data_IF_544130241508
#
_entry.id   IF_544130241508
#
_cell.length_a   1.000
_cell.length_b   1.000
_cell.length_c   1.000
_cell.angle_alpha   90.00
_cell.angle_beta   90.00
_cell.angle_gamma   90.00
#
_symmetry.space_group_name_H-M   'P 1'
#
loop_
_entity.id
_entity.type
_entity.pdbx_description
1 polymer ?
#
# COMPACT_ATOMS: atom_id res chain seq x y z
N UNK A 1 -63.47 -0.13 -52.33
CA UNK A 1 -62.58 0.22 -53.46
C UNK A 1 -61.02 0.57 -53.40
N UNK A 2 -60.39 -0.56 -53.48
CA UNK A 2 -59.12 -0.82 -53.63
C UNK A 2 -57.86 0.10 -53.29
N UNK A 3 -56.84 -0.11 -51.91
CA UNK A 3 -55.78 0.31 -52.36
C UNK A 3 -54.43 -0.33 -51.77
N UNK A 4 -53.76 -0.90 -52.82
CA UNK A 4 -52.29 -1.18 -52.57
C UNK A 4 -51.19 -0.47 -52.46
N UNK A 5 -50.12 -0.22 -52.16
CA UNK A 5 -49.44 0.63 -52.25
C UNK A 5 -48.09 0.37 -51.12
N UNK A 6 -47.28 -0.87 -51.59
CA UNK A 6 -46.04 -0.79 -50.38
C UNK A 6 -45.09 0.19 -49.93
N UNK A 7 -44.28 0.96 -49.48
CA UNK A 7 -42.92 0.97 -48.99
C UNK A 7 -43.00 1.80 -47.87
N UNK A 8 -41.71 0.83 -46.35
CA UNK A 8 -40.64 0.98 -46.26
C UNK A 8 -40.75 1.16 -44.78
N UNK A 9 -39.10 -0.20 -44.38
CA UNK A 9 -39.30 -0.18 -43.39
C UNK A 9 -38.67 0.48 -42.73
N UNK A 10 -39.47 0.31 -40.99
CA UNK A 10 -38.73 0.21 -39.71
C UNK A 10 -38.50 -1.13 -38.80
N UNK A 11 -37.18 -1.99 -39.31
CA UNK A 11 -36.86 -3.17 -37.84
C UNK A 11 -36.79 -2.35 -36.51
N UNK A 12 -37.79 -2.68 -35.68
CA UNK A 12 -38.33 -3.07 -34.15
C UNK A 12 -38.16 -4.04 -33.80
N UNK A 13 -36.70 -4.44 -33.64
CA UNK A 13 -36.28 -5.53 -32.96
C UNK A 13 -37.03 -5.47 -31.32
N UNK A 14 -37.76 -6.20 -31.49
CA UNK A 14 -38.28 -6.09 -29.79
C UNK A 14 -37.21 -7.56 -29.01
N UNK A 15 -36.09 -7.00 -28.66
CA UNK A 15 -35.26 -7.62 -27.47
C UNK A 15 -35.81 -7.73 -26.62
N UNK A 16 -36.16 -9.10 -25.81
CA UNK A 16 -37.27 -8.79 -24.78
C UNK A 16 -35.98 -8.60 -23.57
N UNK A 17 -36.43 -8.07 -22.57
CA UNK A 17 -36.35 -7.69 -21.31
C UNK A 17 -35.60 -9.30 -20.67
N UNK A 18 -34.73 -9.83 -20.90
CA UNK A 18 -33.94 -10.86 -19.73
C UNK A 18 -33.86 -10.09 -18.84
N UNK A 19 -34.11 -9.94 -17.58
CA UNK A 19 -33.72 -10.03 -16.19
C UNK A 19 -32.92 -11.27 -16.09
N UNK A 20 -31.92 -11.04 -16.45
CA UNK A 20 -30.44 -12.04 -15.76
C UNK A 20 -29.40 -10.99 -15.01
N UNK A 21 -29.89 -11.85 -13.61
CA UNK A 21 -28.91 -11.58 -12.45
C UNK A 21 -27.24 -11.47 -12.64
N UNK A 22 -27.20 -10.22 -13.28
CA UNK A 22 -25.53 -9.83 -13.48
C UNK A 22 -25.53 -8.45 -13.00
N UNK A 23 -25.88 -8.54 -11.64
CA UNK A 23 -25.09 -7.32 -10.64
C UNK A 23 -23.49 -7.81 -10.68
N UNK A 24 -22.68 -7.08 -11.18
CA UNK A 24 -21.61 -7.61 -11.50
C UNK A 24 -21.26 -6.26 -10.52
N UNK A 25 -21.09 -6.40 -9.21
CA UNK A 25 -20.71 -5.19 -8.22
C UNK A 25 -19.54 -4.85 -9.08
N UNK A 26 -19.39 -3.57 -9.17
CA UNK A 26 -18.28 -2.85 -9.81
C UNK A 26 -16.87 -3.30 -8.91
N UNK A 27 -16.02 -4.14 -9.73
CA UNK A 27 -14.26 -4.46 -9.18
C UNK A 27 -13.94 -3.94 -8.43
N UNK A 28 -14.24 -3.66 -7.51
CA UNK A 28 -13.42 -2.28 -6.52
C UNK A 28 -12.05 -2.44 -6.22
N UNK A 29 -11.62 -1.76 -7.01
CA UNK A 29 -10.19 -1.73 -6.63
C UNK A 29 -9.41 -0.90 -5.04
N UNK A 30 -9.83 -2.07 -4.41
CA UNK A 30 -9.03 -1.18 -3.12
C UNK A 30 -7.78 -1.23 -3.06
N UNK A 31 -7.02 -1.09 -3.97
CA UNK A 31 -6.00 -0.26 -3.69
C UNK A 31 -5.39 1.53 -4.02
N UNK A 32 -6.88 1.78 -4.73
CA UNK A 32 -7.50 2.96 -5.00
C UNK A 32 -7.96 3.92 -3.66
N UNK A 33 -8.28 3.26 -3.06
CA UNK A 33 -8.55 3.67 -1.61
C UNK A 33 -7.90 3.81 -0.44
N UNK A 34 -6.55 3.51 -0.82
CA UNK A 34 -5.25 3.20 0.10
C UNK A 34 -4.17 3.88 -0.25
N UNK A 35 -4.50 4.43 -1.49
CA UNK A 35 -3.11 5.04 -2.24
C UNK A 35 -3.00 6.75 -1.74
N UNK A 36 -1.61 7.12 -1.65
CA UNK A 36 -1.63 8.20 -0.46
C UNK A 36 0.17 8.62 -0.45
N UNK A 37 0.38 9.61 -0.33
CA UNK A 37 1.68 10.00 0.60
C UNK A 37 1.53 10.57 1.64
N UNK A 38 2.14 9.41 2.44
CA UNK A 38 2.11 9.02 4.28
C UNK A 38 3.60 9.40 4.78
N UNK A 39 3.20 10.70 5.46
CA UNK A 39 4.25 11.20 6.45
C UNK A 39 4.46 11.32 8.09
N UNK A 40 5.30 10.73 8.23
CA UNK A 40 5.26 10.03 9.36
C UNK A 40 6.97 10.25 10.03
N UNK A 41 7.02 9.21 10.94
CA UNK A 41 8.38 8.32 11.64
C UNK A 41 8.27 6.93 11.40
N UNK A 42 9.91 6.22 11.47
CA UNK A 42 10.32 4.97 12.62
C UNK A 42 10.99 4.73 12.96
N UNK A 43 10.78 4.04 14.21
CA UNK A 43 11.55 3.15 14.90
C UNK A 43 11.81 1.96 14.44
N UNK A 44 13.30 1.95 14.36
CA UNK A 44 14.03 0.37 13.78
C UNK A 44 14.37 -0.30 15.06
N UNK A 45 13.97 -1.64 15.30
CA UNK A 45 14.21 -2.42 16.52
C UNK A 45 15.13 -3.60 15.56
N UNK A 46 16.43 -4.27 16.08
CA UNK A 46 17.67 -4.52 15.71
C UNK A 46 18.25 -5.16 16.51
N UNK A 47 19.07 -6.39 16.38
CA UNK A 47 19.74 -7.08 17.84
C UNK A 47 20.50 -6.28 18.65
N UNK A 48 20.74 -5.66 18.32
CA UNK A 48 22.00 -4.41 19.07
C UNK A 48 21.66 -3.07 19.15
N UNK A 49 20.53 -3.40 19.48
CA UNK A 49 19.68 -1.78 20.32
C UNK A 49 18.64 -2.26 21.56
N UNK A 50 18.79 -1.67 22.09
CA UNK A 50 17.64 -1.72 23.56
C UNK A 50 16.45 -1.01 23.36
N UNK A 51 16.67 0.48 22.73
CA UNK A 51 15.59 0.86 22.45
C UNK A 51 15.84 1.07 20.87
N UNK A 52 14.47 1.30 20.27
CA UNK A 52 14.35 1.72 18.54
C UNK A 52 15.09 2.43 18.50
N UNK A 53 15.41 2.71 17.27
CA UNK A 53 15.91 3.89 16.95
C UNK A 53 14.99 4.44 16.07
N UNK A 54 14.88 6.03 16.64
CA UNK A 54 13.67 7.12 16.25
C UNK A 54 14.37 7.36 14.86
N UNK A 55 13.69 7.82 13.69
CA UNK A 55 14.01 8.34 12.58
C UNK A 55 12.68 9.53 12.05
N UNK A 56 12.71 10.78 12.16
CA UNK A 56 11.83 11.64 12.05
C UNK A 56 11.37 11.65 10.35
N UNK A 57 10.43 12.69 10.30
CA UNK A 57 10.49 12.67 9.03
C UNK A 57 10.34 12.12 7.80
N UNK A 58 9.95 11.04 8.06
CA UNK A 58 9.93 9.89 6.78
C UNK A 58 8.46 9.64 5.72
N UNK A 59 8.68 8.74 4.84
CA UNK A 59 7.54 8.81 3.86
C UNK A 59 7.42 7.78 3.06
N UNK A 60 6.07 7.30 3.48
CA UNK A 60 5.73 6.28 2.20
C UNK A 60 4.61 6.44 1.29
N UNK A 61 5.05 6.22 0.42
CA UNK A 61 4.29 6.12 -1.07
C UNK A 61 3.57 4.87 -1.67
N UNK A 62 1.66 5.23 -1.09
CA UNK A 62 1.31 3.93 -2.41
C UNK A 62 0.34 4.27 -3.14
N UNK A 63 0.81 3.92 -4.54
CA UNK A 63 0.50 3.93 -5.66
C UNK A 63 -0.52 2.45 -5.98
N UNK A 64 -1.77 2.81 -6.39
CA UNK A 64 -2.89 1.83 -6.94
C UNK A 64 -2.25 1.68 -8.20
N UNK A 65 -2.46 -0.13 -8.49
CA UNK A 65 -2.09 -0.74 -9.86
C UNK A 65 -3.27 -0.83 -10.37
N UNK A 66 -3.30 -0.99 -11.86
CA UNK A 66 -4.36 -1.65 -12.77
C UNK A 66 -4.93 -2.83 -12.16
N UNK A 67 -4.55 -3.74 -11.43
CA UNK A 67 -4.75 -5.60 -10.52
C UNK A 67 -5.30 -5.45 -10.22
N UNK A 68 -5.32 -4.18 -9.05
CA UNK A 68 -5.95 -4.22 -7.79
C UNK A 68 -4.80 -4.34 -6.47
N UNK A 69 -3.77 -4.16 -7.04
CA UNK A 69 -2.54 -4.41 -6.31
C UNK A 69 -2.24 -2.71 -5.80
N UNK A 70 -1.07 -2.72 -4.62
CA UNK A 70 -0.47 -1.58 -4.60
C UNK A 70 0.59 -1.65 -4.42
N UNK A 71 1.47 -0.83 -5.11
CA UNK A 71 3.07 -0.53 -5.33
C UNK A 71 3.48 0.76 -3.86
N UNK A 72 4.18 -0.26 -2.97
CA UNK A 72 4.64 0.47 -1.90
C UNK A 72 6.37 1.14 -2.25
N UNK A 73 6.04 2.42 -1.80
CA UNK A 73 7.70 3.13 -1.46
C UNK A 73 7.90 3.45 -0.67
N UNK A 74 9.10 3.44 -0.16
CA UNK A 74 9.88 3.87 1.25
C UNK A 74 11.12 4.37 1.12
N UNK A 75 11.38 5.28 1.12
CA UNK A 75 12.98 6.18 0.81
C UNK A 75 13.33 6.41 2.67
N UNK A 76 14.46 5.76 3.03
CA UNK A 76 14.94 6.27 4.36
C UNK A 76 16.39 6.41 3.72
N UNK A 77 16.83 7.94 4.14
CA UNK A 77 18.03 8.16 4.66
C UNK A 77 19.02 7.04 5.33
N UNK A 78 18.61 6.87 6.37
CA UNK A 78 18.88 6.14 7.71
C UNK A 78 18.58 4.20 7.11
N UNK A 79 17.69 4.16 6.63
CA UNK A 79 17.07 2.26 6.56
C UNK A 79 17.16 2.12 5.01
N UNK A 80 17.66 3.24 3.73
CA UNK A 80 17.70 2.16 2.68
C UNK A 80 16.54 2.43 1.79
N UNK A 81 16.62 1.93 0.74
CA UNK A 81 15.18 1.92 -0.03
C UNK A 81 14.35 0.87 -0.01
N UNK A 82 12.93 0.79 -0.04
CA UNK A 82 12.17 -0.26 -0.13
C UNK A 82 11.41 -0.17 -0.90
N UNK A 83 11.39 -1.21 -1.53
CA UNK A 83 10.10 -1.20 -2.96
C UNK A 83 9.64 -2.30 -3.15
N UNK A 84 8.27 -2.55 -3.37
CA UNK A 84 7.61 -3.59 -3.33
C UNK A 84 6.22 -2.63 -4.75
N UNK A 85 6.25 -4.09 -5.48
CA UNK A 85 5.76 -3.88 -6.89
C UNK A 85 3.79 -4.15 -6.71
N UNK A 86 3.32 -5.24 -6.01
CA UNK A 86 2.49 -5.95 -6.03
C UNK A 86 1.81 -6.89 -4.98
N UNK A 87 1.32 -5.61 -3.83
CA UNK A 87 1.27 -6.07 -2.44
C UNK A 87 -0.33 -5.89 -2.60
N UNK A 88 -0.30 -6.85 -1.90
CA UNK A 88 -2.53 -7.17 -2.09
C UNK A 88 -3.13 -6.51 -0.47
N UNK A 89 -3.99 -5.55 -0.87
CA UNK A 89 -4.87 -5.13 0.03
C UNK A 89 -6.10 -5.70 -0.24
N UNK A 90 -6.30 -5.54 1.31
CA UNK A 90 -7.64 -6.29 1.93
C UNK A 90 -8.26 -5.54 2.61
N UNK A 91 -9.48 -5.53 3.08
CA UNK A 91 -10.51 -4.83 4.44
C UNK A 91 -11.28 -5.45 4.94
N UNK A 92 -11.07 -5.33 5.90
CA UNK A 92 -11.76 -5.54 7.19
C UNK A 92 -12.86 -4.17 8.05
N UNK A 93 -14.06 -4.37 8.17
CA UNK A 93 -14.39 -3.13 9.14
C UNK A 93 -13.90 -1.82 8.28
N UNK A 94 -13.33 -1.21 9.48
CA UNK A 94 -13.17 0.14 8.82
C UNK A 94 -11.29 0.16 8.77
N UNK A 95 -11.12 -1.10 8.20
CA UNK A 95 -9.09 -1.35 8.43
C UNK A 95 -8.97 -1.97 6.67
N UNK A 96 -8.09 -1.14 6.19
CA UNK A 96 -7.09 -1.75 4.98
C UNK A 96 -6.01 -2.67 5.79
N UNK A 97 -5.59 -3.61 4.91
CA UNK A 97 -4.50 -3.88 5.34
C UNK A 97 -3.83 -4.48 4.62
N UNK A 98 -2.36 -4.28 3.93
CA UNK A 98 -1.38 -3.95 2.35
C UNK A 98 -0.42 -5.23 3.32
N UNK A 99 -0.14 -6.41 2.38
CA UNK A 99 0.74 -7.68 2.62
C UNK A 99 0.97 -7.75 1.30
N UNK A 100 2.61 -7.66 1.39
CA UNK A 100 3.81 -8.04 0.12
C UNK A 100 5.47 -7.84 0.33
N UNK A 101 5.52 -9.09 -0.33
CA UNK A 101 7.11 -8.92 -0.40
C UNK A 101 7.81 -8.33 -0.84
N UNK A 102 8.92 -7.59 -0.54
CA UNK A 102 9.39 -6.29 -0.82
C UNK A 102 11.33 -6.82 -1.14
N UNK A 103 11.96 -5.92 -1.88
CA UNK A 103 13.14 -5.50 -1.88
C UNK A 103 13.79 -4.51 -0.87
N UNK A 104 14.73 -4.59 -0.71
CA UNK A 104 15.41 -3.55 0.39
C UNK A 104 16.77 -2.80 -0.31
N UNK A 105 17.08 -2.06 -0.20
CA UNK A 105 18.51 -1.50 -0.96
C UNK A 105 19.29 -0.74 0.34
N UNK A 106 20.05 -1.55 0.85
CA UNK A 106 20.70 -0.97 2.40
C UNK A 106 22.15 -0.94 2.52
N UNK A 107 22.88 -0.34 3.29
CA UNK A 107 24.50 -0.07 3.41
C UNK A 107 24.72 1.13 3.89
N UNK A 108 25.83 0.86 4.53
CA UNK A 108 26.72 1.74 5.56
C UNK A 108 26.93 2.97 5.12
N UNK A 109 27.53 2.68 3.37
CA UNK A 109 28.16 3.49 2.51
C UNK A 109 27.06 3.30 1.27
N UNK A 110 27.76 4.23 0.49
CA UNK A 110 27.31 4.00 -1.08
C UNK A 110 27.86 2.73 -1.74
N UNK A 111 28.94 2.42 -1.75
CA UNK A 111 29.84 0.96 -2.32
C UNK A 111 29.30 -0.28 -1.39
N UNK A 112 28.50 0.28 -0.25
CA UNK A 112 27.87 -0.91 0.47
C UNK A 112 26.90 -1.59 0.35
N UNK A 113 26.02 -0.86 -0.59
CA UNK A 113 24.39 -1.30 -0.47
C UNK A 113 24.87 -1.89 -1.57
N UNK A 114 23.74 -3.21 -0.74
CA UNK A 114 23.25 -4.36 -1.28
C UNK A 114 21.81 -4.40 -0.96
N UNK A 115 21.21 -5.33 -2.14
CA UNK A 115 19.53 -5.83 -2.23
C UNK A 115 19.51 -6.87 -1.10
N UNK A 116 18.12 -6.60 -0.39
CA UNK A 116 17.86 -7.89 0.71
C UNK A 116 16.15 -7.93 0.46
N UNK A 117 15.95 -9.23 0.95
CA UNK A 117 14.89 -9.41 0.83
C UNK A 117 13.51 -9.18 1.95
N UNK A 118 12.74 -8.77 1.97
CA UNK A 118 12.24 -7.97 2.87
C UNK A 118 10.40 -8.46 2.49
N UNK A 119 9.42 -8.25 4.10
CA UNK A 119 8.32 -8.53 4.05
C UNK A 119 7.40 -7.01 4.92
N UNK A 120 6.70 -7.05 4.13
CA UNK A 120 5.89 -5.82 4.48
C UNK A 120 4.72 -6.00 4.87
N UNK A 121 3.59 -5.42 6.17
CA UNK A 121 2.86 -5.49 6.70
C UNK A 121 2.11 -4.05 6.80
N UNK A 122 1.37 -3.80 6.28
CA UNK A 122 0.63 -2.34 6.59
C UNK A 122 -0.88 -1.89 7.07
N UNK A 123 -1.13 -1.53 7.93
CA UNK A 123 -2.49 -1.12 8.13
C UNK A 123 -3.14 0.48 8.01
N UNK A 124 -4.21 0.57 7.56
CA UNK A 124 -4.93 1.96 7.31
C UNK A 124 -6.14 2.01 7.20
N UNK A 125 -6.74 2.79 8.26
CA UNK A 125 -8.04 3.36 8.62
C UNK A 125 -9.06 4.34 7.85
N UNK A 126 -9.62 3.56 7.30
CA UNK A 126 -10.59 4.12 6.08
C UNK A 126 -10.95 5.59 6.14
N UNK A 127 -10.57 6.60 7.43
CA UNK A 127 -10.51 7.77 7.14
C UNK A 127 -8.53 8.31 7.47
N UNK A 128 -7.88 6.88 6.74
CA UNK A 128 -6.65 7.73 6.65
C UNK A 128 -5.92 8.60 8.02
N UNK A 129 -6.72 8.63 9.39
CA UNK A 129 -5.64 8.94 10.13
C UNK A 129 -5.06 8.11 10.49
N UNK A 130 -5.19 6.63 10.78
CA UNK A 130 -4.14 5.59 11.34
C UNK A 130 -3.60 5.06 10.47
N UNK A 131 -2.24 4.98 10.52
CA UNK A 131 -1.37 4.28 9.36
C UNK A 131 -0.59 3.64 9.70
N UNK A 132 0.11 2.75 9.68
CA UNK A 132 1.33 2.27 10.07
C UNK A 132 1.84 1.23 9.09
N UNK A 133 3.28 0.70 8.74
CA UNK A 133 3.48 -0.32 8.22
C UNK A 133 4.92 -0.67 8.69
N UNK A 134 5.14 -2.18 9.06
CA UNK A 134 6.14 -3.38 9.53
C UNK A 134 6.98 -3.57 8.23
N UNK A 135 8.16 -2.80 8.02
CA UNK A 135 9.06 -3.32 7.22
C UNK A 135 10.11 -4.64 8.17
N UNK A 136 10.33 -5.81 7.43
CA UNK A 136 11.43 -7.13 7.97
C UNK A 136 12.27 -7.18 7.18
N UNK A 137 13.37 -7.07 7.82
CA UNK A 137 14.45 -7.65 7.25
C UNK A 137 15.49 -8.48 8.00
N UNK A 138 15.11 -9.84 7.53
CA UNK A 138 15.77 -11.16 8.89
C UNK A 138 16.97 -11.16 8.39
N UNK A 139 17.56 -10.86 7.67
CA UNK A 139 19.41 -11.29 6.97
C UNK A 139 20.23 -9.49 7.22
N UNK A 140 19.64 -8.66 8.06
CA UNK A 140 20.77 -7.67 7.94
C UNK A 140 20.14 -7.13 9.57
N UNK A 141 21.62 -7.33 10.62
CA UNK A 141 21.45 -7.04 11.62
C UNK A 141 21.11 -7.39 12.81
N UNK A 142 21.24 -9.33 12.40
CA UNK A 142 20.42 -9.79 13.01
C UNK A 142 19.09 -9.84 13.27
N UNK A 143 18.20 -9.61 12.28
CA UNK A 143 16.60 -9.34 11.92
C UNK A 143 16.44 -7.39 12.53
N UNK A 144 16.62 -6.99 11.43
CA UNK A 144 15.74 -5.84 11.27
C UNK A 144 14.62 -5.41 11.26
N UNK A 145 13.65 -4.75 11.93
CA UNK A 145 12.14 -4.19 12.30
C UNK A 145 12.30 -2.60 12.64
N UNK A 146 11.35 -2.39 11.13
CA UNK A 146 11.23 -0.47 10.94
C UNK A 146 9.47 -0.57 10.75
N UNK A 147 8.93 0.22 11.93
CA UNK A 147 7.51 0.13 12.03
C UNK A 147 7.79 2.00 11.12
N UNK A 148 7.37 2.08 10.85
CA UNK A 148 6.77 3.40 10.30
C UNK A 148 4.91 3.70 10.86
N UNK A 149 4.79 5.09 11.72
CA UNK A 149 3.63 5.52 11.81
C UNK A 149 3.31 6.77 11.73
N UNK A 150 2.40 7.36 11.29
CA UNK A 150 1.49 8.35 10.42
C UNK A 150 1.93 9.83 11.43
N UNK A 151 2.62 11.25 11.29
CA UNK A 151 2.48 11.80 12.21
C UNK A 151 4.06 11.95 12.72
N UNK A 152 4.06 12.94 13.64
CA UNK A 152 5.08 13.42 14.53
C UNK A 152 5.65 12.25 15.23
N UNK A 153 7.20 12.83 15.58
CA UNK A 153 7.60 11.58 16.69
C UNK A 153 7.08 12.18 18.17
N UNK A 154 6.58 11.28 18.86
CA UNK A 154 5.91 11.70 20.33
C UNK A 154 7.26 12.03 21.80
N UNK A 155 7.14 12.82 22.19
CA UNK A 155 8.27 13.56 22.55
C UNK A 155 9.22 12.83 23.65
N UNK A 156 8.17 11.33 24.02
CA UNK A 156 8.92 10.60 25.01
C UNK A 156 9.81 9.54 23.71
N UNK A 157 9.44 9.88 22.70
CA UNK A 157 10.71 8.97 21.94
C UNK A 157 11.88 9.32 21.28
N UNK A 158 11.94 11.35 21.16
CA UNK A 158 12.72 12.08 21.18
C UNK A 158 13.77 11.83 21.78
N UNK A 159 13.28 12.08 23.33
CA UNK A 159 14.06 12.02 24.58
C UNK A 159 14.92 10.36 24.73
N UNK A 160 14.72 9.02 24.54
CA UNK A 160 15.33 8.18 24.68
C UNK A 160 16.53 7.77 23.41
N UNK A 161 16.43 8.55 22.58
CA UNK A 161 18.26 8.58 21.58
C UNK A 161 19.14 9.38 21.94
N UNK A 162 18.76 9.97 23.11
CA UNK A 162 19.76 11.14 23.40
C UNK A 162 20.36 11.00 24.70
N UNK A 163 21.41 10.27 24.50
CA UNK A 163 22.38 10.14 25.66
C UNK A 163 23.96 10.30 25.34
#
# INVERSE_FOLDING_TARGET
>A
MKLKFNVFAILALFFMVSCSSDNEDPIVNLAENVQGNYKGYTLADFKYTEIPMTTPDESVILTANADGTSSVSYASNKWGTFTISDAVVAVNGDIYSIQGKAKTVMGMSEESKKEYDCEVKGTISKDKKTVSFLFKVPSVMGGVTITFNLGEVPMADVIAGVY
#
